data_IF_424562650653
#
_entry.id   IF_424562650653
#
_cell.length_a   1.000
_cell.length_b   1.000
_cell.length_c   1.000
_cell.angle_alpha   90.00
_cell.angle_beta   90.00
_cell.angle_gamma   90.00
#
_symmetry.space_group_name_H-M   'P 1'
#
loop_
_entity.id
_entity.type
_entity.pdbx_description
1 polymer ?
#
# COMPACT_ATOMS: atom_id res chain seq x y z
N UNK A 1 42.00 9.79 16.15
CA UNK A 1 41.16 9.05 17.00
C UNK A 1 40.36 9.79 18.22
N UNK A 2 39.32 9.72 18.12
CA UNK A 2 38.43 10.16 18.90
C UNK A 2 37.76 8.90 19.19
N UNK A 3 37.56 8.97 20.55
CA UNK A 3 37.06 7.59 21.51
C UNK A 3 35.85 8.64 21.55
N UNK A 4 34.65 7.62 20.68
CA UNK A 4 33.33 7.95 20.57
C UNK A 4 33.05 7.57 22.68
N UNK A 5 33.25 8.23 23.41
CA UNK A 5 32.15 7.61 24.54
C UNK A 5 31.07 8.24 24.79
N UNK A 6 30.20 7.70 23.58
CA UNK A 6 28.99 8.01 23.98
C UNK A 6 28.22 6.99 24.57
N UNK A 7 27.70 7.23 25.55
CA UNK A 7 26.91 6.54 26.48
C UNK A 7 25.54 6.72 25.56
N UNK A 8 25.31 6.52 24.53
CA UNK A 8 23.57 6.50 23.77
C UNK A 8 22.92 5.56 24.23
N UNK A 9 22.10 6.09 25.39
CA UNK A 9 21.51 5.21 26.03
C UNK A 9 20.13 4.47 24.91
N UNK A 10 20.32 2.95 24.86
CA UNK A 10 19.27 2.56 23.53
C UNK A 10 18.40 1.81 24.79
N UNK A 11 16.97 2.20 24.00
CA UNK A 11 16.04 1.39 24.89
C UNK A 11 15.64 0.62 23.15
N UNK A 12 14.65 -0.60 24.02
CA UNK A 12 13.51 -0.78 22.68
C UNK A 12 12.61 -0.78 23.56
N UNK A 13 10.98 -0.37 23.10
CA UNK A 13 9.93 -0.57 23.21
C UNK A 13 8.95 -1.34 21.93
N UNK A 14 8.41 -2.22 22.97
CA UNK A 14 7.40 -3.45 22.02
C UNK A 14 6.25 -2.91 22.41
N UNK A 15 5.09 -3.32 21.13
CA UNK A 15 4.05 -2.65 21.14
C UNK A 15 3.26 -3.79 20.36
N UNK A 16 2.71 -4.41 21.15
CA UNK A 16 0.90 -5.39 21.12
C UNK A 16 -0.20 -4.59 20.92
N UNK A 17 -0.93 -4.80 19.79
CA UNK A 17 -2.01 -4.23 19.44
C UNK A 17 -3.34 -4.85 20.49
N UNK A 18 -3.08 -6.12 20.90
CA UNK A 18 -4.04 -5.98 22.27
C UNK A 18 -3.59 -5.45 23.50
N UNK A 19 -2.97 -4.69 23.63
CA UNK A 19 -2.75 -3.44 24.66
C UNK A 19 -3.07 -2.24 24.49
N UNK A 20 -3.42 -1.95 23.39
CA UNK A 20 -3.71 -0.87 23.11
C UNK A 20 -4.75 -0.75 23.27
N UNK A 21 -5.26 1.30 23.46
CA UNK A 21 -7.04 1.42 23.22
C UNK A 21 -7.09 1.59 21.70
N UNK A 22 -8.13 1.21 20.80
CA UNK A 22 -8.19 1.72 19.78
C UNK A 22 -9.38 3.24 19.68
N UNK A 23 -8.54 4.13 19.18
CA UNK A 23 -9.80 5.07 19.29
C UNK A 23 -9.01 5.91 17.90
N UNK A 24 -10.52 6.35 16.88
CA UNK A 24 -10.69 7.22 15.85
C UNK A 24 -9.63 6.58 14.80
N UNK A 25 -9.62 5.25 14.71
CA UNK A 25 -9.04 3.97 13.82
C UNK A 25 -7.19 4.10 14.00
N UNK A 26 -7.17 5.03 15.44
CA UNK A 26 -5.54 4.59 15.86
C UNK A 26 -5.66 3.97 16.91
N UNK A 27 -4.36 3.21 17.21
CA UNK A 27 -3.81 2.44 18.52
C UNK A 27 -3.35 3.29 19.47
N UNK A 28 -3.43 3.67 20.44
CA UNK A 28 -2.79 4.26 21.65
C UNK A 28 -2.60 3.27 22.15
N UNK A 29 -1.06 3.88 22.93
CA UNK A 29 -0.73 3.02 24.00
C UNK A 29 0.05 4.14 24.92
N UNK A 30 -0.62 3.57 26.11
CA UNK A 30 -0.04 4.04 27.32
C UNK A 30 1.63 4.17 27.53
N UNK A 31 2.32 4.80 27.73
CA UNK A 31 3.68 4.15 28.05
C UNK A 31 3.76 4.47 29.78
N UNK A 32 3.43 2.77 30.41
CA UNK A 32 3.84 2.97 31.83
C UNK A 32 5.33 3.90 32.29
N UNK A 33 6.26 3.77 31.74
CA UNK A 33 7.41 4.71 32.05
C UNK A 33 7.54 5.62 30.71
N UNK A 34 7.34 6.59 30.93
CA UNK A 34 7.67 7.53 29.94
C UNK A 34 9.24 7.47 29.28
N UNK A 35 9.00 7.95 27.84
CA UNK A 35 10.66 7.84 27.48
C UNK A 35 11.23 9.73 27.08
N UNK A 36 12.26 9.50 28.10
CA UNK A 36 12.10 10.91 28.22
C UNK A 36 14.08 11.14 28.36
N UNK A 37 14.04 12.39 27.16
CA UNK A 37 15.62 12.67 27.02
C UNK A 37 16.08 13.41 27.76
N UNK A 38 17.15 13.97 27.81
CA UNK A 38 17.78 15.04 28.41
C UNK A 38 17.73 16.07 27.84
N UNK A 39 17.58 17.45 27.92
CA UNK A 39 17.96 18.48 27.28
C UNK A 39 18.79 18.84 25.93
N UNK A 40 19.79 17.86 26.24
CA UNK A 40 21.39 18.04 25.78
C UNK A 40 21.16 17.04 24.67
N UNK A 41 20.02 16.20 24.88
CA UNK A 41 20.10 15.08 23.63
C UNK A 41 18.79 15.38 22.78
N UNK A 42 18.82 14.72 21.88
CA UNK A 42 17.60 14.05 21.00
C UNK A 42 17.23 12.70 20.91
N UNK A 43 15.90 12.82 21.18
CA UNK A 43 15.26 11.54 21.09
C UNK A 43 15.05 11.06 19.40
N UNK A 44 15.72 9.95 18.97
CA UNK A 44 15.37 9.07 18.15
C UNK A 44 14.62 7.64 17.66
N UNK A 45 13.75 7.43 17.05
CA UNK A 45 12.77 6.38 16.88
C UNK A 45 12.81 5.77 15.54
N UNK A 46 13.41 4.52 15.74
CA UNK A 46 14.03 3.46 14.89
C UNK A 46 12.81 1.97 14.56
N UNK A 47 12.20 2.08 13.16
CA UNK A 47 11.17 0.78 13.69
C UNK A 47 12.70 -0.48 13.58
N UNK A 48 12.65 -1.66 14.26
CA UNK A 48 13.05 -2.53 14.16
C UNK A 48 12.79 -3.90 13.56
N UNK A 49 11.36 -4.09 13.88
CA UNK A 49 10.21 -5.07 13.36
C UNK A 49 8.67 -5.18 13.26
N UNK A 50 7.98 -5.69 12.65
CA UNK A 50 7.06 -5.79 12.85
C UNK A 50 6.17 -7.36 12.27
N UNK A 51 5.56 -7.52 12.90
CA UNK A 51 5.01 -8.90 12.44
C UNK A 51 3.13 -8.68 13.09
N UNK A 52 2.51 -9.12 11.69
CA UNK A 52 1.06 -8.91 11.39
C UNK A 52 0.57 -10.13 10.75
N UNK A 53 -0.55 -11.02 11.33
CA UNK A 53 -1.05 -12.18 10.49
C UNK A 53 -1.54 -11.47 8.92
N UNK A 54 -1.47 -11.62 8.22
CA UNK A 54 -2.20 -11.36 6.64
C UNK A 54 -3.97 -11.87 6.68
N UNK A 55 -4.39 -11.02 7.67
CA UNK A 55 -6.21 -10.80 7.75
C UNK A 55 -6.87 -9.75 6.87
N UNK A 56 -5.63 -9.05 5.92
CA UNK A 56 -5.96 -8.16 4.66
C UNK A 56 -7.21 -8.55 4.02
N UNK A 57 -8.41 -8.10 3.94
CA UNK A 57 -9.83 -8.61 2.96
C UNK A 57 -9.02 -8.35 1.60
N UNK A 58 -9.10 -9.30 0.80
CA UNK A 58 -9.41 -9.13 -0.52
C UNK A 58 -10.21 -8.06 -1.06
N UNK A 59 -11.90 -8.40 -0.67
CA UNK A 59 -12.70 -7.84 -1.19
C UNK A 59 -13.25 -6.70 -0.28
N UNK A 60 -13.78 -5.66 -0.21
CA UNK A 60 -13.95 -4.45 0.92
C UNK A 60 -15.40 -3.62 -0.04
N UNK A 61 -15.86 -2.66 0.81
CA UNK A 61 -16.46 -1.92 0.25
C UNK A 61 -16.45 -1.17 -1.06
N UNK A 62 -15.09 -1.05 -1.59
CA UNK A 62 -14.68 -0.25 -2.74
C UNK A 62 -14.38 -1.11 -3.63
N UNK A 63 -14.46 -2.51 -3.69
CA UNK A 63 -13.68 -3.39 -4.70
C UNK A 63 -14.59 -4.66 -4.77
N UNK A 64 -16.17 -4.48 -4.23
CA UNK A 64 -16.87 -5.58 -3.94
C UNK A 64 -18.41 -5.93 -4.68
N UNK A 65 -18.08 -4.81 -5.96
CA UNK A 65 -19.62 -5.34 -6.71
C UNK A 65 -19.42 -6.30 -7.76
N UNK A 66 -19.90 -6.96 -8.45
CA UNK A 66 -19.70 -7.49 -9.73
C UNK A 66 -21.43 -8.12 -9.89
N UNK A 67 -21.20 -7.49 -11.40
CA UNK A 67 -22.50 -8.08 -12.07
C UNK A 67 -21.97 -8.33 -13.53
N UNK A 68 -22.99 -9.69 -13.81
CA UNK A 68 -23.46 -9.80 -14.76
C UNK A 68 -24.40 -10.82 -15.63
N UNK A 69 -24.75 -10.71 -16.92
CA UNK A 69 -26.36 -10.80 -17.77
C UNK A 69 -25.67 -12.38 -18.14
N UNK A 70 -26.80 -13.21 -18.39
CA UNK A 70 -26.61 -14.38 -19.34
C UNK A 70 -27.72 -14.35 -20.46
N UNK A 71 -28.10 -14.66 -21.57
CA UNK A 71 -28.85 -14.34 -22.64
C UNK A 71 -29.82 -15.04 -23.19
N UNK A 72 -30.69 -15.27 -23.40
CA UNK A 72 -31.38 -16.07 -24.10
C UNK A 72 -30.76 -16.22 -25.67
N UNK A 73 -30.30 -17.44 -25.96
CA UNK A 73 -29.60 -17.36 -27.41
C UNK A 73 -30.45 -17.25 -28.58
N UNK A 74 -32.12 -17.04 -28.81
CA UNK A 74 -32.41 -17.03 -29.61
C UNK A 74 -33.02 -15.20 -29.63
N UNK A 75 -33.74 -14.91 -28.60
CA UNK A 75 -34.04 -13.31 -28.22
C UNK A 75 -33.05 -12.36 -27.85
N UNK A 76 -32.10 -12.70 -27.92
CA UNK A 76 -31.15 -11.69 -26.89
C UNK A 76 -31.02 -11.45 -25.76
N UNK A 77 -32.29 -11.27 -25.41
CA UNK A 77 -32.82 -10.90 -23.75
C UNK A 77 -32.40 -11.52 -23.25
N UNK A 78 -32.05 -10.56 -21.75
CA UNK A 78 -31.66 -11.08 -20.37
C UNK A 78 -32.19 -12.07 -19.79
N UNK A 79 -32.16 -13.52 -19.55
CA UNK A 79 -32.45 -14.49 -18.90
C UNK A 79 -32.40 -14.17 -17.42
N UNK A 80 -31.34 -13.75 -17.30
CA UNK A 80 -30.43 -14.07 -16.03
C UNK A 80 -30.00 -12.17 -15.74
N UNK A 81 -30.11 -11.76 -14.93
CA UNK A 81 -29.24 -10.43 -14.56
C UNK A 81 -28.94 -10.94 -13.05
N UNK A 82 -27.91 -10.43 -12.43
CA UNK A 82 -27.25 -10.60 -11.35
C UNK A 82 -26.21 -9.25 -11.06
N UNK A 83 -26.64 -8.67 -9.77
CA UNK A 83 -25.51 -8.12 -9.01
C UNK A 83 -25.30 -8.03 -7.51
N UNK A 84 -23.69 -8.61 -7.75
CA UNK A 84 -23.19 -9.46 -6.71
C UNK A 84 -23.11 -8.11 -5.50
N UNK A 85 -23.22 -8.37 -4.59
CA UNK A 85 -21.99 -8.09 -3.27
C UNK A 85 -21.10 -8.89 -2.74
N UNK A 86 -19.93 -9.10 -3.29
CA UNK A 86 -18.88 -10.07 -2.55
C UNK A 86 -18.86 -9.62 -1.32
N UNK A 87 -19.25 -10.82 -0.31
CA UNK A 87 -18.34 -10.36 1.26
C UNK A 87 -17.26 -10.15 1.47
N UNK A 88 -17.24 -9.09 2.24
CA UNK A 88 -15.85 -8.26 2.88
C UNK A 88 -15.08 -9.76 3.24
N UNK A 89 -13.83 -10.34 2.71
CA UNK A 89 -13.54 -11.52 2.98
C UNK A 89 -12.28 -11.88 2.24
N UNK A 90 -11.53 -12.52 2.97
CA UNK A 90 -10.75 -13.27 2.55
C UNK A 90 -11.03 -14.51 1.49
N UNK A 91 -10.71 -13.86 -0.08
CA UNK A 91 -10.91 -15.08 -0.80
C UNK A 91 -9.58 -15.05 -1.60
N UNK A 92 -9.42 -16.59 -2.04
CA UNK A 92 -8.60 -16.82 -2.82
C UNK A 92 -8.99 -16.87 -4.51
N UNK A 93 -8.68 -16.86 -5.70
CA UNK A 93 -9.47 -17.49 -7.11
C UNK A 93 -10.24 -18.08 -7.23
N UNK A 94 -10.02 -19.64 -6.47
CA UNK A 94 -11.01 -20.65 -6.68
C UNK A 94 -12.34 -20.29 -5.72
N UNK A 95 -12.35 -19.84 -4.81
CA UNK A 95 -13.20 -19.38 -3.54
C UNK A 95 -14.69 -18.31 -4.47
N UNK A 96 -13.06 -17.28 -5.32
CA UNK A 96 -14.40 -16.55 -5.75
C UNK A 96 -14.84 -17.35 -6.81
N UNK A 97 -14.56 -17.95 -7.64
CA UNK A 97 -15.44 -18.94 -8.81
C UNK A 97 -16.37 -19.99 -8.39
N UNK A 98 -16.14 -20.41 -7.00
CA UNK A 98 -17.52 -21.38 -6.56
C UNK A 98 -18.31 -20.26 -6.24
N UNK A 99 -17.58 -18.94 -5.48
CA UNK A 99 -19.49 -18.07 -5.30
C UNK A 99 -20.02 -17.57 -6.14
N UNK A 100 -19.35 -17.49 -7.55
CA UNK A 100 -19.84 -17.13 -8.71
C UNK A 100 -20.87 -18.08 -9.41
N UNK A 101 -20.30 -18.97 -9.32
CA UNK A 101 -20.84 -20.66 -9.80
C UNK A 101 -22.12 -20.82 -8.95
N UNK A 102 -21.95 -21.15 -7.63
CA UNK A 102 -22.87 -21.26 -6.73
C UNK A 102 -24.22 -20.27 -6.96
N UNK A 103 -23.87 -19.20 -7.12
CA UNK A 103 -24.98 -18.10 -6.97
C UNK A 103 -25.33 -18.13 -8.45
N UNK A 104 -24.82 -18.49 -9.38
CA UNK A 104 -25.23 -18.75 -11.13
C UNK A 104 -26.75 -19.70 -10.88
N UNK A 105 -26.07 -21.04 -10.01
CA UNK A 105 -26.75 -22.26 -10.15
C UNK A 105 -28.58 -22.25 -9.18
N UNK A 106 -28.42 -21.27 -8.30
CA UNK A 106 -28.82 -21.51 -7.08
C UNK A 106 -30.32 -20.48 -7.67
N UNK A 107 -30.02 -19.53 -8.65
CA UNK A 107 -30.57 -18.55 -8.93
C UNK A 107 -31.14 -18.35 -10.53
N UNK A 108 -30.50 -19.36 -11.06
CA UNK A 108 -30.97 -19.71 -12.13
C UNK A 108 -32.26 -20.20 -12.12
N UNK A 109 -33.27 -20.00 -12.79
CA UNK A 109 -34.71 -20.47 -13.25
C UNK A 109 -34.85 -21.83 -13.72
N UNK A 110 -35.39 -22.78 -13.02
CA UNK A 110 -35.41 -24.17 -13.64
C UNK A 110 -35.94 -24.54 -15.16
N UNK A 111 -36.50 -23.70 -15.86
CA UNK A 111 -36.65 -23.38 -17.50
C UNK A 111 -35.40 -23.48 -18.11
N UNK A 112 -34.31 -22.80 -17.08
CA UNK A 112 -33.06 -22.37 -17.86
C UNK A 112 -32.23 -23.26 -17.61
N UNK A 113 -32.32 -24.28 -16.90
CA UNK A 113 -31.24 -25.49 -16.91
C UNK A 113 -30.40 -25.87 -17.61
N UNK A 114 -30.69 -25.51 -18.87
CA UNK A 114 -29.89 -26.21 -20.14
C UNK A 114 -29.22 -24.91 -20.27
N UNK A 115 -29.02 -23.80 -19.85
CA UNK A 115 -28.14 -23.13 -19.99
C UNK A 115 -26.61 -22.92 -18.68
N UNK A 116 -25.48 -23.18 -19.32
CA UNK A 116 -24.53 -23.23 -18.13
C UNK A 116 -23.62 -21.78 -18.59
N UNK A 117 -23.48 -21.29 -17.44
CA UNK A 117 -22.43 -20.02 -17.21
C UNK A 117 -21.16 -20.78 -15.95
N UNK A 118 -20.23 -20.17 -16.24
CA UNK A 118 -19.12 -20.91 -15.22
C UNK A 118 -18.10 -20.13 -15.27
N UNK A 119 -17.46 -19.70 -14.10
CA UNK A 119 -16.13 -18.81 -14.04
C UNK A 119 -15.22 -20.39 -13.45
N UNK A 120 -13.69 -19.87 -14.04
CA UNK A 120 -12.79 -21.03 -14.04
C UNK A 120 -11.35 -20.18 -13.64
N UNK A 121 -10.79 -20.56 -12.59
CA UNK A 121 -9.29 -20.13 -12.23
C UNK A 121 -8.18 -21.09 -13.26
N UNK A 122 -7.40 -20.60 -14.26
CA UNK A 122 -6.20 -20.91 -14.85
C UNK A 122 -5.06 -20.81 -13.64
N UNK A 123 -4.90 -22.07 -13.05
CA UNK A 123 -3.68 -21.96 -12.34
C UNK A 123 -2.29 -21.33 -13.17
N UNK A 124 -2.59 -21.56 -14.39
CA UNK A 124 -1.03 -21.89 -15.51
C UNK A 124 -0.78 -20.25 -15.86
N UNK A 125 -1.88 -19.79 -16.25
CA UNK A 125 -1.95 -18.35 -16.57
C UNK A 125 -2.45 -17.38 -15.74
N UNK A 126 -2.47 -17.97 -14.78
CA UNK A 126 -3.42 -16.88 -13.51
C UNK A 126 -4.66 -15.82 -13.98
N UNK A 127 -5.48 -16.79 -15.21
CA UNK A 127 -6.56 -15.67 -15.57
C UNK A 127 -7.67 -16.46 -14.80
N UNK A 128 -8.95 -15.77 -15.12
CA UNK A 128 -10.36 -16.26 -14.43
C UNK A 128 -11.41 -16.12 -16.01
N UNK A 129 -11.56 -17.10 -16.59
CA UNK A 129 -11.79 -17.76 -17.80
C UNK A 129 -13.53 -18.14 -17.59
N UNK A 130 -14.34 -16.74 -17.83
CA UNK A 130 -16.06 -16.54 -17.77
C UNK A 130 -16.26 -17.56 -19.14
N UNK A 131 -17.00 -18.51 -18.91
CA UNK A 131 -17.56 -19.36 -20.12
C UNK A 131 -18.75 -19.72 -19.88
N UNK A 132 -20.06 -19.80 -21.25
CA UNK A 132 -21.05 -19.74 -21.45
C UNK A 132 -21.32 -20.98 -22.50
N UNK A 133 -22.30 -21.49 -22.64
CA UNK A 133 -22.86 -21.96 -23.89
C UNK A 133 -23.77 -20.67 -24.66
N UNK A 134 -24.52 -20.02 -23.85
CA UNK A 134 -25.04 -18.85 -24.71
C UNK A 134 -24.60 -17.58 -24.22
N UNK A 135 -24.70 -16.47 -25.28
CA UNK A 135 -24.40 -14.90 -24.91
C UNK A 135 -24.46 -14.36 -23.63
N UNK A 136 -23.12 -14.13 -23.14
CA UNK A 136 -23.17 -13.25 -21.68
C UNK A 136 -22.44 -12.35 -21.66
N UNK A 137 -23.02 -11.28 -20.87
CA UNK A 137 -21.99 -10.08 -20.93
C UNK A 137 -21.23 -10.16 -18.77
N UNK A 138 -20.33 -8.99 -18.71
CA UNK A 138 -20.12 -8.73 -17.29
C UNK A 138 -20.43 -7.36 -17.49
N UNK A 139 -21.32 -7.43 -16.63
CA UNK A 139 -22.08 -5.16 -16.79
C UNK A 139 -21.20 -4.13 -16.36
N UNK A 140 -20.84 -4.49 -14.87
CA UNK A 140 -20.36 -3.96 -14.13
C UNK A 140 -18.96 -4.29 -13.43
N UNK A 141 -17.74 -4.23 -12.92
CA UNK A 141 -17.15 -4.39 -11.28
C UNK A 141 -16.83 -3.60 -10.85
N UNK A 142 -16.49 -3.40 -9.54
CA UNK A 142 -15.36 -2.54 -8.68
C UNK A 142 -14.03 -3.06 -8.77
N UNK A 143 -14.00 -4.61 -8.49
CA UNK A 143 -13.32 -5.72 -7.97
C UNK A 143 -12.30 -6.10 -9.57
N UNK A 144 -12.26 -4.77 -10.83
CA UNK A 144 -11.29 -5.22 -11.93
C UNK A 144 -9.85 -5.35 -11.57
N UNK A 145 -9.60 -5.03 -10.93
CA UNK A 145 -7.94 -4.84 -10.57
C UNK A 145 -7.72 -6.43 -10.22
N UNK A 146 -8.67 -6.38 -8.88
CA UNK A 146 -8.17 -8.00 -8.63
C UNK A 146 -8.56 -9.35 -9.37
N UNK A 147 -10.02 -8.74 -10.14
CA UNK A 147 -9.86 -10.05 -11.26
C UNK A 147 -9.46 -9.99 -12.76
N UNK A 148 -8.58 -8.51 -13.08
CA UNK A 148 -7.85 -8.84 -14.08
C UNK A 148 -8.80 -8.73 -15.17
N UNK A 149 -9.67 -7.74 -15.05
CA UNK A 149 -10.69 -7.66 -16.02
C UNK A 149 -10.16 -5.56 -16.18
N UNK A 150 -10.94 -5.14 -17.21
CA UNK A 150 -10.63 -3.70 -17.57
C UNK A 150 -11.45 -2.58 -16.65
N UNK A 151 -10.94 -1.58 -16.18
CA UNK A 151 -11.31 -0.60 -15.33
C UNK A 151 -12.95 0.03 -16.32
N UNK A 152 -12.82 0.25 -17.26
CA UNK A 152 -13.54 0.72 -18.38
C UNK A 152 -14.12 -0.37 -19.95
N UNK A 153 -14.90 0.46 -20.35
CA UNK A 153 -15.60 0.06 -21.35
C UNK A 153 -16.86 -1.43 -21.11
N UNK A 154 -17.04 -1.13 -20.09
CA UNK A 154 -18.76 -2.51 -19.65
C UNK A 154 -19.66 -1.69 -20.57
N UNK A 155 -20.87 -2.59 -21.28
CA UNK A 155 -20.28 -4.20 -20.69
C UNK A 155 -19.61 -5.27 -21.52
N UNK A 156 -18.48 -6.05 -20.89
CA UNK A 156 -17.27 -6.68 -21.71
C UNK A 156 -18.71 -7.47 -22.10
N UNK A 157 -19.19 -7.79 -23.49
CA UNK A 157 -19.30 -8.96 -24.10
C UNK A 157 -18.28 -10.44 -24.56
N UNK A 158 -19.18 -11.31 -24.30
CA UNK A 158 -18.16 -12.69 -24.45
C UNK A 158 -17.94 -12.70 -26.13
N UNK A 159 -16.84 -13.37 -26.45
CA UNK A 159 -16.53 -14.11 -27.81
C UNK A 159 -17.67 -14.58 -28.31
N UNK A 160 -17.68 -14.93 -29.85
CA UNK A 160 -18.86 -16.05 -30.09
C UNK A 160 -17.85 -17.44 -30.84
N UNK A 161 -17.28 -17.62 -30.33
CA UNK A 161 -16.84 -19.01 -31.01
C UNK A 161 -15.76 -19.77 -30.42
N UNK A 162 -15.90 -21.39 -29.95
CA UNK A 162 -16.76 -21.94 -30.36
C UNK A 162 -17.94 -21.86 -28.89
N UNK A 163 -17.46 -21.62 -27.72
CA UNK A 163 -18.64 -20.83 -26.36
C UNK A 163 -18.29 -19.77 -26.27
N UNK A 164 -19.12 -18.94 -25.86
CA UNK A 164 -19.06 -17.50 -25.30
C UNK A 164 -18.11 -18.16 -24.26
N UNK A 165 -16.93 -16.60 -24.33
CA UNK A 165 -16.22 -16.80 -23.45
C UNK A 165 -15.75 -15.14 -23.44
N UNK A 166 -15.11 -15.23 -22.22
CA UNK A 166 -14.29 -13.84 -21.27
C UNK A 166 -13.21 -14.18 -20.96
N UNK A 167 -11.87 -13.57 -21.26
CA UNK A 167 -10.56 -14.07 -20.69
C UNK A 167 -10.13 -12.97 -20.78
N UNK A 168 -8.84 -12.24 -19.44
CA UNK A 168 -8.65 -11.02 -19.77
C UNK A 168 -7.13 -10.93 -18.90
N UNK A 169 -6.91 -9.79 -18.50
CA UNK A 169 -4.80 -10.18 -17.80
C UNK A 169 -4.78 -11.01 -16.38
N UNK A 170 -4.32 -11.39 -16.26
CA UNK A 170 -4.23 -11.97 -14.94
C UNK A 170 -4.62 -11.52 -13.77
N UNK A 171 -5.18 -12.44 -12.64
CA UNK A 171 -5.48 -11.39 -11.53
C UNK A 171 -4.85 -11.70 -10.34
N UNK A 172 -5.00 -10.42 -9.73
CA UNK A 172 -4.38 -10.12 -8.43
C UNK A 172 -5.40 -9.89 -7.46
N UNK A 173 -5.22 -11.17 -6.66
CA UNK A 173 -5.86 -11.26 -5.20
C UNK A 173 -5.10 -10.79 -4.36
N UNK A 174 -4.55 -9.47 -4.50
CA UNK A 174 -3.96 -8.67 -3.46
C UNK A 174 -4.45 -7.67 -3.71
N UNK A 175 -5.56 -7.26 -2.26
CA UNK A 175 -5.76 -5.84 -2.25
C UNK A 175 -5.07 -4.72 -1.84
N UNK A 176 -4.02 -5.21 -0.88
CA UNK A 176 -3.09 -4.27 -0.40
C UNK A 176 -1.76 -4.52 -0.51
N UNK A 177 -0.86 -4.39 -1.32
CA UNK A 177 0.75 -4.25 -1.52
C UNK A 177 1.58 -3.96 -0.53
N UNK A 178 0.94 -2.86 0.31
CA UNK A 178 1.53 -1.98 1.25
C UNK A 178 0.83 -1.71 2.30
N UNK A 179 1.61 -1.71 3.98
CA UNK A 179 0.97 -1.57 5.14
C UNK A 179 1.64 -0.13 5.41
N UNK A 180 1.07 1.38 5.54
CA UNK A 180 1.97 2.22 6.60
C UNK A 180 1.58 2.78 7.50
N UNK A 181 2.91 2.41 7.79
CA UNK A 181 2.47 2.56 9.74
C UNK A 181 2.97 3.84 9.49
N UNK A 182 1.82 4.78 10.20
CA UNK A 182 1.94 6.33 10.44
C UNK A 182 1.37 6.21 12.05
N UNK A 183 2.01 7.78 12.31
CA UNK A 183 2.26 8.04 14.01
C UNK A 183 1.26 9.92 13.69
N UNK A 184 0.60 9.82 14.56
CA UNK A 184 0.21 10.76 15.05
C UNK A 184 0.33 11.79 15.90
N UNK A 185 1.37 11.47 17.04
CA UNK A 185 1.99 12.38 17.89
C UNK A 185 2.88 13.06 17.15
N UNK A 186 3.84 13.05 16.04
CA UNK A 186 5.13 13.64 15.80
C UNK A 186 4.72 13.57 14.76
N UNK A 187 5.16 14.62 13.60
CA UNK A 187 5.57 14.55 12.40
C UNK A 187 6.93 14.64 12.16
N UNK A 188 6.82 13.46 11.39
CA UNK A 188 8.38 13.05 10.32
C UNK A 188 8.66 13.90 9.19
N UNK A 189 9.67 14.21 8.93
CA UNK A 189 10.05 14.57 8.13
C UNK A 189 10.03 14.08 6.29
N UNK A 190 9.31 12.97 6.14
CA UNK A 190 8.77 12.14 5.26
C UNK A 190 8.19 12.99 4.10
N UNK A 191 8.38 12.80 2.74
CA UNK A 191 7.80 13.65 1.65
C UNK A 191 7.41 12.10 0.84
N UNK A 192 5.86 11.98 0.40
CA UNK A 192 5.58 11.54 -0.99
C UNK A 192 5.88 12.09 -2.09
N UNK A 193 5.30 10.92 -2.41
CA UNK A 193 6.05 11.24 -4.10
C UNK A 193 4.84 12.41 -4.36
N UNK A 194 4.22 12.92 -4.22
CA UNK A 194 3.66 14.21 -4.58
C UNK A 194 4.33 15.48 -3.74
N UNK A 195 5.14 15.38 -3.07
CA UNK A 195 5.94 16.06 -2.44
C UNK A 195 5.19 16.46 -1.14
N UNK A 196 4.29 15.94 -0.47
CA UNK A 196 3.57 16.12 0.51
C UNK A 196 4.57 15.96 1.85
N UNK A 197 4.57 16.68 3.31
CA UNK A 197 5.20 15.83 4.37
C UNK A 197 3.90 14.47 4.97
N UNK A 198 4.64 13.61 5.52
CA UNK A 198 3.75 12.48 5.77
C UNK A 198 4.11 11.85 6.98
N UNK A 199 3.47 11.16 7.93
CA UNK A 199 4.20 10.82 9.04
C UNK A 199 4.25 9.13 9.47
N UNK A 200 4.56 8.76 7.87
CA UNK A 200 4.27 7.71 7.46
C UNK A 200 5.68 7.01 8.60
N UNK A 201 5.99 5.96 9.69
CA UNK A 201 7.01 5.74 9.78
C UNK A 201 7.90 4.32 9.42
N UNK A 202 7.02 3.42 8.81
CA UNK A 202 7.13 2.71 7.83
C UNK A 202 6.21 2.07 6.59
N UNK A 203 6.89 1.87 5.69
CA UNK A 203 6.19 0.74 4.52
C UNK A 203 6.67 -0.49 4.47
N UNK A 204 5.79 -1.41 4.89
CA UNK A 204 5.82 -2.96 5.06
C UNK A 204 5.07 -3.64 4.20
N UNK A 205 6.14 -4.22 2.97
CA UNK A 205 5.29 -5.03 1.99
C UNK A 205 4.46 -6.10 2.11
N UNK A 206 3.18 -6.12 1.57
CA UNK A 206 2.47 -7.17 1.95
C UNK A 206 2.67 -8.77 0.94
N UNK A 207 3.98 -9.49 1.26
CA UNK A 207 4.34 -10.39 0.06
C UNK A 207 4.24 -11.66 0.56
N UNK A 208 3.30 -12.03 1.20
CA UNK A 208 2.89 -13.59 1.92
C UNK A 208 1.58 -14.14 1.59
N UNK A 209 0.98 -14.78 1.11
CA UNK A 209 -0.46 -15.13 0.96
C UNK A 209 -1.39 -14.73 2.75
N UNK A 210 -2.73 -14.50 2.25
CA UNK A 210 -3.96 -14.52 3.03
C UNK A 210 -3.22 -15.79 3.99
N UNK A 211 -3.90 -15.31 5.42
CA UNK A 211 -3.32 -16.36 6.65
C UNK A 211 -2.18 -16.79 7.02
N UNK A 212 -1.14 -16.31 6.24
CA UNK A 212 0.35 -16.14 6.38
C UNK A 212 0.67 -15.39 7.37
N UNK A 213 1.93 -15.62 7.74
CA UNK A 213 2.33 -13.76 8.97
C UNK A 213 3.12 -12.80 7.89
N UNK A 214 3.05 -12.03 8.15
CA UNK A 214 4.04 -10.96 7.53
C UNK A 214 4.25 -10.39 8.59
N UNK A 215 5.82 -10.80 8.12
CA UNK A 215 7.19 -10.56 8.67
C UNK A 215 7.75 -9.41 8.34
N UNK A 216 8.35 -8.27 9.07
CA UNK A 216 9.05 -7.45 8.48
C UNK A 216 10.17 -6.87 9.31
N UNK A 217 11.43 -6.66 8.79
CA UNK A 217 12.48 -6.09 9.44
C UNK A 217 12.98 -5.41 8.49
N UNK A 218 13.61 -4.09 8.68
CA UNK A 218 13.67 -3.27 7.30
C UNK A 218 15.80 -3.64 7.84
N UNK A 219 15.88 -3.36 6.11
CA UNK A 219 17.57 -3.59 5.99
C UNK A 219 18.14 -2.80 6.79
N UNK A 220 18.03 -1.33 6.43
CA UNK A 220 18.33 -0.10 6.92
C UNK A 220 17.06 0.43 7.63
N UNK A 221 17.59 0.87 9.25
CA UNK A 221 17.02 1.38 10.07
C UNK A 221 16.99 2.95 9.76
N UNK A 222 15.37 3.18 9.50
CA UNK A 222 15.79 4.59 9.03
C UNK A 222 15.12 5.54 10.28
N UNK A 223 15.92 6.54 10.61
CA UNK A 223 15.74 7.37 12.17
C UNK A 223 15.13 8.35 11.80
N UNK A 224 14.23 8.22 12.73
CA UNK A 224 13.76 9.61 12.99
C UNK A 224 14.00 10.55 14.34
N UNK A 225 14.54 11.99 13.98
CA UNK A 225 14.21 12.72 14.72
C UNK A 225 12.73 13.01 15.60
N UNK A 226 12.75 12.57 17.02
CA UNK A 226 11.18 13.12 17.97
C UNK A 226 11.64 14.47 18.17
N UNK A 227 10.73 15.75 17.72
CA UNK A 227 11.04 16.93 18.03
C UNK A 227 10.70 17.35 19.64
N UNK A 228 10.05 15.87 20.26
CA UNK A 228 9.31 16.08 21.80
C UNK A 228 10.89 15.28 22.39
N UNK A 229 10.44 15.71 23.41
CA UNK A 229 11.77 15.67 24.76
C UNK A 229 11.25 14.41 25.84
N UNK A 230 9.62 14.28 25.66
CA UNK A 230 9.03 13.20 26.47
C UNK A 230 8.11 12.43 25.61
N UNK A 231 8.23 11.42 25.13
CA UNK A 231 6.80 10.46 24.87
C UNK A 231 6.37 9.66 25.99
N UNK A 232 4.57 10.03 26.36
CA UNK A 232 4.52 9.38 27.17
C UNK A 232 3.26 8.25 26.58
N UNK A 233 2.84 9.05 25.32
CA UNK A 233 1.79 7.87 24.22
C UNK A 233 2.44 7.76 23.02
N UNK A 234 2.21 6.47 22.43
CA UNK A 234 2.35 6.32 21.45
C UNK A 234 0.61 6.01 20.33
N UNK A 235 0.67 7.06 19.55
CA UNK A 235 -0.34 6.70 18.55
C UNK A 235 -0.06 5.98 17.25
N UNK A 236 -0.73 4.97 16.73
CA UNK A 236 -0.53 4.61 15.69
C UNK A 236 -1.33 3.86 14.78
N UNK A 237 -1.31 4.77 13.56
CA UNK A 237 -2.85 4.23 12.47
C UNK A 237 -2.01 3.10 11.38
N UNK A 238 -2.96 2.82 10.73
CA UNK A 238 -2.41 1.60 9.60
C UNK A 238 -3.01 2.33 8.26
N UNK A 239 -2.29 2.73 6.96
CA UNK A 239 -3.47 2.57 5.69
C UNK A 239 -2.72 1.68 4.89
N UNK A 240 -3.41 0.94 3.55
CA UNK A 240 -3.30 0.71 2.45
C UNK A 240 -2.41 1.51 1.73
N UNK A 241 -2.04 1.04 0.19
CA UNK A 241 -1.92 2.13 -0.97
C UNK A 241 -2.86 2.78 -1.53
N UNK A 242 -3.77 2.67 -0.85
CA UNK A 242 -5.05 3.48 -1.51
C UNK A 242 -5.48 4.54 -0.54
N UNK A 243 -4.50 4.34 0.68
CA UNK A 243 -4.78 5.39 1.65
C UNK A 243 -5.63 5.64 2.73
N UNK A 244 -6.28 4.42 2.32
CA UNK A 244 -7.71 4.16 2.90
C UNK A 244 -7.50 3.17 4.26
N UNK A 245 -7.62 3.32 5.63
CA UNK A 245 -7.41 3.09 7.15
C UNK A 245 -7.81 1.62 6.63
N UNK A 246 -6.67 0.62 7.55
CA UNK A 246 -7.23 -0.23 7.85
C UNK A 246 -7.00 -0.58 9.56
N UNK A 247 -8.66 -0.94 9.48
CA UNK A 247 -9.03 -0.29 11.49
C UNK A 247 -8.94 -1.35 12.39
N UNK A 248 -8.94 -2.84 11.83
CA UNK A 248 -8.35 -4.17 12.69
C UNK A 248 -6.83 -5.10 11.84
N UNK A 249 -6.53 -4.29 12.79
CA UNK A 249 -5.46 -5.17 12.17
C UNK A 249 -4.59 -5.78 13.41
N UNK A 250 -4.45 -6.92 14.38
CA UNK A 250 -3.79 -7.61 14.89
C UNK A 250 -1.95 -7.33 14.94
N UNK A 251 -1.31 -6.89 15.67
CA UNK A 251 -0.19 -6.82 15.10
C UNK A 251 1.08 -6.69 16.94
N UNK A 252 2.79 -6.92 16.06
CA UNK A 252 3.47 -6.73 16.93
C UNK A 252 4.53 -5.70 16.47
N UNK A 253 5.28 -4.59 17.67
CA UNK A 253 5.77 -3.55 17.07
C UNK A 253 6.76 -4.17 17.75
N UNK A 254 8.26 -3.46 17.79
CA UNK A 254 9.81 -3.39 18.54
C UNK A 254 9.74 -2.40 17.54
N UNK A 255 9.88 -1.33 18.21
CA UNK A 255 11.32 0.11 18.22
C UNK A 255 12.77 0.02 19.30
N UNK A 256 13.20 0.64 17.94
CA UNK A 256 14.38 0.83 18.73
C UNK A 256 14.48 2.38 19.35
N UNK A 257 14.72 2.98 20.56
CA UNK A 257 14.33 4.35 20.94
C UNK A 257 16.35 4.80 21.30
N UNK A 258 16.89 5.57 20.65
CA UNK A 258 17.96 6.67 20.68
C UNK A 258 18.42 7.81 21.31
N UNK A 259 18.85 7.88 22.35
CA UNK A 259 19.09 9.34 23.02
C UNK A 259 20.48 9.58 22.05
N UNK A 260 20.54 11.04 21.46
CA UNK A 260 21.57 11.00 20.79
C UNK A 260 22.18 12.44 21.13
N UNK A 261 23.28 12.85 21.12
CA UNK A 261 23.82 14.18 21.07
C UNK A 261 23.80 14.64 20.19
N UNK A 262 23.46 15.97 19.56
CA UNK A 262 23.19 17.04 18.77
C UNK A 262 24.93 16.70 18.25
N UNK A 263 25.88 16.30 17.55
CA UNK A 263 26.88 16.89 17.19
C UNK A 263 26.83 18.28 16.53
N UNK A 264 27.91 18.43 17.55
CA UNK A 264 28.40 19.93 17.26
C UNK A 264 29.00 20.05 16.20
N UNK A 265 28.20 20.81 15.21
CA UNK A 265 29.11 21.02 13.44
C UNK A 265 30.30 21.88 14.21
N UNK A 266 31.67 20.41 14.25
CA UNK A 266 32.73 21.40 14.06
C UNK A 266 33.13 22.32 13.09
N UNK A 267 32.78 23.62 13.43
CA UNK A 267 32.97 24.65 12.22
C UNK A 267 34.79 24.50 12.26
N UNK A 268 34.87 23.51 11.51
CA UNK A 268 36.41 23.03 10.98
C UNK A 268 36.21 23.17 9.24
N UNK A 269 35.21 24.31 8.59
CA UNK A 269 35.12 24.24 7.80
C UNK A 269 36.22 25.79 7.58
N UNK A 270 37.34 25.33 7.37
CA UNK A 270 38.19 26.25 6.81
C UNK A 270 37.86 27.06 6.00
N UNK A 271 37.80 28.78 6.48
CA UNK A 271 37.01 29.94 5.94
C UNK A 271 37.36 29.87 4.29
N UNK A 272 38.97 29.04 4.40
CA UNK A 272 39.59 29.57 3.24
C UNK A 272 38.58 28.20 2.06
N UNK A 273 38.15 27.20 2.81
CA UNK A 273 37.69 26.30 1.79
C UNK A 273 36.33 26.61 0.89
N UNK A 274 35.56 27.18 1.84
CA UNK A 274 34.12 27.91 1.26
C UNK A 274 34.38 29.11 0.72
N UNK A 275 35.47 30.02 0.52
CA UNK A 275 35.63 31.00 0.03
C UNK A 275 36.11 30.35 -1.57
N UNK A 276 37.01 29.40 -1.21
CA UNK A 276 37.47 28.67 -2.23
C UNK A 276 36.43 28.35 -3.60
N UNK A 277 35.42 27.64 -2.61
CA UNK A 277 34.26 27.19 -4.02
C UNK A 277 33.11 28.12 -4.04
N UNK A 278 33.14 29.07 -3.44
CA UNK A 278 32.06 29.91 -4.13
C UNK A 278 32.28 31.03 -5.25
N UNK A 279 34.27 31.06 -5.43
CA UNK A 279 34.69 32.00 -6.06
C UNK A 279 34.88 30.95 -7.38
N UNK A 280 35.10 29.44 -7.23
CA UNK A 280 35.00 28.80 -8.35
C UNK A 280 33.78 28.54 -8.76
N UNK A 281 32.71 28.85 -8.15
CA UNK A 281 31.36 28.35 -8.52
C UNK A 281 30.64 29.35 -9.71
N UNK A 282 31.34 30.74 -9.30
CA UNK A 282 30.81 31.48 -10.72
C UNK A 282 31.10 31.04 -12.29
N UNK A 283 29.87 30.60 -12.67
CA UNK A 283 29.87 30.21 -13.77
C UNK A 283 30.66 31.18 -14.84
N UNK A 284 31.44 30.57 -15.59
CA UNK A 284 32.09 30.98 -16.99
C UNK A 284 31.69 32.42 -17.62
N UNK A 285 31.53 33.45 -17.43
CA UNK A 285 31.60 34.29 -18.20
C UNK A 285 31.66 34.55 -19.92
N UNK A 286 30.43 33.93 -20.13
CA UNK A 286 30.57 34.52 -22.00
C UNK A 286 31.07 35.75 -22.24
N UNK A 287 32.63 35.49 -22.06
CA UNK A 287 33.49 36.77 -23.18
C UNK A 287 33.49 36.39 -24.62
N UNK A 288 31.84 37.03 -24.84
CA UNK A 288 31.42 37.25 -26.62
C UNK A 288 31.75 38.44 -26.60
N UNK A 289 32.91 38.92 -26.78
CA UNK A 289 33.48 39.87 -27.46
C UNK A 289 33.71 40.24 -28.90
N UNK A 290 32.17 40.47 -29.55
CA UNK A 290 32.38 40.28 -31.44
C UNK A 290 33.66 41.69 -31.40
N UNK A 291 34.13 41.20 -32.14
CA UNK A 291 35.43 42.20 -32.93
C UNK A 291 34.75 42.52 -34.14
N UNK A 292 33.95 43.62 -33.86
CA UNK A 292 33.77 44.76 -35.20
C UNK A 292 34.97 44.73 -36.05
N UNK A 293 34.76 44.11 -37.06
CA UNK A 293 35.73 44.18 -38.48
C UNK A 293 35.55 46.16 -38.70
N UNK A 294 36.60 46.49 -38.66
CA UNK A 294 36.27 47.53 -39.94
C UNK A 294 35.88 47.80 -41.32
N UNK A 295 34.91 48.33 -41.72
CA UNK A 295 35.14 47.98 -43.55
C UNK A 295 35.95 49.01 -44.04
N UNK A 296 36.61 48.72 -44.77
CA UNK A 296 37.74 49.86 -45.41
C UNK A 296 37.18 50.34 -46.42
N UNK A 297 37.21 51.10 -46.98
CA UNK A 297 36.91 51.78 -48.40
C UNK A 297 37.62 51.12 -49.78
#
# INVERSE_FOLDING_TARGET
MYSANTNNQISTVFLNSRNARLSSGAYEFDLETPLSCPLSQMLVISLLEFQTPNTLPIFNASNNQFSYSVNDPISNAPLITRNLIIPNTIMNPVDFCNYINFDYITNRPPAYSIYEFSVNFNRQTFILEFSSNTKFSIIATTAYEILGLPETNYPLEASTSPAYSIKWLPVSFISTHNIFVKTEEFTLNNINSYGQITNTLARIPVNVNPGCTIFYRPVELNRYIIPMKTIKRLALSFQNDKNQAIDTINFQLLFKVEFLYPQEKEESYDKGTIDYYFKNSILPQDDDQEEEEPLGV
#
